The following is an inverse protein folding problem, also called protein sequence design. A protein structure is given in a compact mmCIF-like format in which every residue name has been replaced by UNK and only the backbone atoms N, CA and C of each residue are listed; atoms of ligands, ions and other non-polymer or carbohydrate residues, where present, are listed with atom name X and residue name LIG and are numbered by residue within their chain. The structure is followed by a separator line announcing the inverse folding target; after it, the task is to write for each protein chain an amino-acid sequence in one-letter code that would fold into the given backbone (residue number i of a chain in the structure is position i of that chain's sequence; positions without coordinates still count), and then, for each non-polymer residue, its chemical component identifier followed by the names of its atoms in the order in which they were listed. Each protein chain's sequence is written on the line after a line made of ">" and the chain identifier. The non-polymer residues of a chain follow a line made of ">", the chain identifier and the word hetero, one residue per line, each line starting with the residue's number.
data_IF_930210935817
#
_entry.id   IF_930210935817
#
_cell.length_a   1.000
_cell.length_b   1.000
_cell.length_c   1.000
_cell.angle_alpha   90.00
_cell.angle_beta   90.00
_cell.angle_gamma   90.00
#
_symmetry.space_group_name_H-M   'P 1'
#
loop_
_entity.id
_entity.type
_entity.pdbx_description
1 polymer ?
#
# COMPACT_ATOMS: atom_id res chain seq x y z
N UNK A 1 34.99 9.37 45.19
CA UNK A 1 34.17 9.88 44.79
C UNK A 1 33.62 9.48 42.78
N UNK A 2 34.41 8.87 42.04
CA UNK A 2 34.23 8.09 41.52
C UNK A 2 33.47 6.78 41.11
N UNK A 3 33.38 6.12 41.99
CA UNK A 3 32.24 5.20 42.25
C UNK A 3 30.66 5.57 42.64
N UNK A 4 30.21 6.69 42.26
CA UNK A 4 28.86 7.25 42.58
C UNK A 4 28.39 7.73 40.72
N UNK A 5 29.39 8.48 40.64
CA UNK A 5 29.45 8.96 39.00
C UNK A 5 29.38 7.52 38.07
N UNK A 6 30.01 6.01 38.23
CA UNK A 6 30.10 5.48 37.17
C UNK A 6 28.69 4.68 37.36
N UNK A 7 28.03 4.25 38.59
CA UNK A 7 26.75 4.22 38.87
C UNK A 7 25.36 4.82 37.80
N UNK A 8 26.15 6.43 38.46
CA UNK A 8 25.48 7.30 37.57
C UNK A 8 24.89 7.05 35.99
N UNK A 9 26.15 7.00 35.32
CA UNK A 9 26.45 6.42 34.08
C UNK A 9 25.69 5.58 33.54
N UNK A 10 26.12 4.62 34.54
CA UNK A 10 25.74 2.96 34.07
C UNK A 10 23.48 2.90 34.21
N UNK A 11 23.28 3.54 35.09
CA UNK A 11 21.51 3.75 35.18
C UNK A 11 21.16 4.80 33.98
N UNK A 12 21.54 5.82 33.79
CA UNK A 12 21.69 7.17 32.23
C UNK A 12 22.01 5.78 31.05
N UNK A 13 22.61 5.12 30.61
CA UNK A 13 22.82 4.19 29.51
C UNK A 13 21.72 3.38 29.37
N UNK A 14 21.50 2.75 30.69
CA UNK A 14 20.09 1.90 30.51
C UNK A 14 19.02 2.35 30.19
N UNK A 15 18.98 3.40 30.82
CA UNK A 15 17.45 4.14 30.75
C UNK A 15 17.44 4.78 29.01
N UNK A 16 18.51 5.38 28.57
CA UNK A 16 18.58 5.73 27.08
C UNK A 16 18.60 4.54 26.05
N UNK A 17 19.33 3.26 26.55
CA UNK A 17 18.70 2.09 25.82
C UNK A 17 17.45 1.82 25.49
N UNK A 18 17.09 2.13 26.55
CA UNK A 18 15.56 2.00 26.60
C UNK A 18 14.46 2.65 25.90
N UNK A 19 14.76 3.78 25.82
CA UNK A 19 14.28 4.71 25.09
C UNK A 19 14.65 4.09 23.68
N UNK A 20 16.13 4.10 23.31
CA UNK A 20 16.14 3.39 21.76
C UNK A 20 15.77 2.21 21.23
N UNK A 21 15.44 1.20 22.05
CA UNK A 21 14.98 0.11 22.03
C UNK A 21 13.07 0.17 21.39
N UNK A 22 12.72 1.37 22.69
CA UNK A 22 10.89 1.52 22.28
C UNK A 22 10.90 2.74 20.80
N UNK A 23 12.29 3.63 20.15
CA UNK A 23 12.29 4.00 19.29
C UNK A 23 12.17 3.09 17.81
N UNK A 24 13.21 1.81 17.97
CA UNK A 24 13.57 1.08 17.26
C UNK A 24 12.24 0.31 16.61
N UNK A 25 11.72 0.08 17.84
CA UNK A 25 10.05 -0.75 17.73
C UNK A 25 8.99 -0.44 16.93
N UNK A 26 8.99 1.11 17.73
CA UNK A 26 8.00 2.23 16.94
C UNK A 26 8.16 2.30 15.06
N UNK A 27 9.77 2.36 15.25
CA UNK A 27 9.76 2.68 13.90
C UNK A 27 9.98 1.22 12.77
N UNK A 28 10.06 -0.26 13.51
CA UNK A 28 9.59 -1.12 12.45
C UNK A 28 8.22 -0.92 12.37
N UNK A 29 7.13 -0.76 13.42
CA UNK A 29 6.06 -0.90 13.40
C UNK A 29 5.55 0.24 12.46
N UNK A 30 6.13 1.63 12.24
CA UNK A 30 5.96 2.29 11.24
C UNK A 30 6.43 1.77 9.72
N UNK A 31 7.48 1.21 9.42
CA UNK A 31 7.77 0.51 8.42
C UNK A 31 6.60 -0.55 8.06
N UNK A 32 6.33 -1.66 8.66
CA UNK A 32 5.64 -2.50 8.38
C UNK A 32 3.93 -2.02 8.06
N UNK A 33 3.20 -1.17 8.37
CA UNK A 33 1.85 -0.31 8.36
C UNK A 33 2.14 0.54 7.08
N UNK A 34 3.17 1.18 7.21
CA UNK A 34 3.45 1.79 5.55
C UNK A 34 3.44 0.30 4.20
N UNK A 35 4.46 -0.46 4.91
CA UNK A 35 4.48 -1.61 3.48
C UNK A 35 3.03 -2.37 3.39
N UNK A 36 2.43 -2.44 4.74
CA UNK A 36 0.76 -3.06 4.18
C UNK A 36 0.07 -2.39 3.07
N UNK A 37 0.02 -0.89 3.67
CA UNK A 37 -0.97 0.12 2.98
C UNK A 37 -0.07 -0.04 1.85
N UNK A 38 0.59 0.44 1.21
CA UNK A 38 1.48 0.20 -0.49
C UNK A 38 0.54 -1.05 -1.36
N UNK A 39 0.93 -1.83 -0.04
CA UNK A 39 0.28 -3.84 -0.65
C UNK A 39 -0.68 -3.17 -1.14
N UNK A 40 -1.75 -2.92 -0.22
CA UNK A 40 -3.37 -2.65 0.05
C UNK A 40 -3.88 -1.84 -1.04
N UNK A 41 -3.37 -0.81 -1.92
CA UNK A 41 -3.20 0.15 -2.63
C UNK A 41 -2.82 -0.52 -3.92
N UNK A 42 -1.91 -0.97 -3.99
CA UNK A 42 -1.43 -1.90 -5.39
C UNK A 42 -2.59 -2.90 -5.32
N UNK A 43 -3.04 -3.72 -4.34
CA UNK A 43 -4.15 -4.41 -4.86
C UNK A 43 -5.55 -4.03 -4.61
N UNK A 44 -5.83 -2.48 -4.59
CA UNK A 44 -6.92 -1.94 -4.81
C UNK A 44 -7.14 -1.22 -6.19
N UNK A 45 -5.95 -0.85 -6.42
CA UNK A 45 -5.75 0.08 -8.00
C UNK A 45 -5.79 -1.00 -8.98
N UNK A 46 -5.16 -2.28 -9.02
CA UNK A 46 -5.44 -3.30 -9.91
C UNK A 46 -6.86 -3.85 -10.15
N UNK A 47 -7.65 -4.34 -8.98
CA UNK A 47 -8.93 -4.64 -8.54
C UNK A 47 -9.74 -3.73 -9.48
N UNK A 48 -9.52 -2.19 -9.48
CA UNK A 48 -10.35 -1.25 -9.85
C UNK A 48 -10.14 -1.76 -11.27
N UNK A 49 -8.93 -1.59 -12.00
CA UNK A 49 -9.02 -1.32 -13.07
C UNK A 49 -9.58 -2.66 -13.96
N UNK A 50 -8.87 -3.90 -13.15
CA UNK A 50 -9.44 -5.03 -13.68
C UNK A 50 -10.71 -5.05 -13.71
N UNK A 51 -11.82 -4.58 -12.77
CA UNK A 51 -13.66 -4.36 -13.00
C UNK A 51 -13.42 -3.59 -13.76
N UNK A 52 -13.19 -2.27 -14.02
CA UNK A 52 -12.96 -1.20 -15.56
C UNK A 52 -13.28 -2.32 -16.41
N UNK A 53 -12.37 -3.35 -16.93
CA UNK A 53 -11.97 -3.53 -17.95
C UNK A 53 -13.09 -4.90 -18.49
N UNK A 54 -13.59 -5.98 -17.48
CA UNK A 54 -14.37 -6.71 -17.18
C UNK A 54 -15.64 -5.88 -17.91
N UNK A 55 -16.51 -4.69 -16.72
CA UNK A 55 -17.44 -3.94 -17.19
C UNK A 55 -17.06 -3.50 -18.79
N UNK A 56 -16.21 -2.66 -18.99
CA UNK A 56 -15.55 -2.21 -20.52
C UNK A 56 -16.13 -3.69 -21.78
N UNK A 57 -15.18 -4.66 -21.41
CA UNK A 57 -15.75 -6.22 -22.60
C UNK A 57 -17.40 -6.26 -21.91
N UNK A 58 -17.80 -6.47 -21.12
CA UNK A 58 -19.71 -6.64 -20.97
C UNK A 58 -20.19 -5.42 -22.19
N UNK A 59 -19.93 -4.60 -21.94
CA UNK A 59 -20.39 -3.04 -22.50
C UNK A 59 -20.34 -3.46 -24.02
N UNK A 60 -19.23 -3.50 -24.49
CA UNK A 60 -19.09 -3.83 -25.96
C UNK A 60 -19.54 -5.37 -26.22
N UNK A 61 -19.92 -6.27 -25.49
CA UNK A 61 -20.44 -7.53 -25.90
C UNK A 61 -21.63 -7.17 -26.47
N UNK A 62 -22.67 -5.86 -25.50
CA UNK A 62 -24.10 -5.76 -25.32
C UNK A 62 -24.21 -5.15 -26.21
N UNK A 63 -23.30 -4.10 -26.63
CA UNK A 63 -23.59 -3.58 -28.37
C UNK A 63 -23.29 -4.32 -29.34
N UNK A 64 -22.34 -5.47 -29.29
CA UNK A 64 -22.41 -5.90 -30.56
C UNK A 64 -23.41 -6.81 -30.77
N UNK A 65 -24.46 -7.77 -29.52
CA UNK A 65 -25.72 -8.66 -29.55
C UNK A 65 -26.86 -7.40 -30.44
N UNK A 66 -26.63 -5.57 -30.06
CA UNK A 66 -27.16 -5.02 -30.57
C UNK A 66 -27.52 -4.74 -31.56
N UNK A 67 -26.42 -5.61 -32.65
CA UNK A 67 -26.19 -5.31 -33.90
C UNK A 67 -25.18 -4.26 -34.50
N UNK A 68 -24.60 -3.53 -33.67
CA UNK A 68 -23.18 -2.40 -33.78
C UNK A 68 -22.20 -3.47 -34.53
N UNK A 69 -21.62 -3.02 -35.16
CA UNK A 69 -20.27 -3.49 -35.88
C UNK A 69 -19.20 -3.41 -34.72
N UNK A 70 -18.41 -4.04 -34.36
CA UNK A 70 -16.68 -5.02 -33.90
C UNK A 70 -16.09 -3.38 -33.43
N UNK A 71 -15.92 -3.01 -34.92
CA UNK A 71 -15.15 -1.88 -34.69
C UNK A 71 -15.79 -0.54 -34.22
N UNK A 72 -17.17 -0.43 -34.48
CA UNK A 72 -17.97 0.72 -34.08
C UNK A 72 -18.51 0.98 -32.66
N UNK A 73 -18.20 -0.39 -32.35
CA UNK A 73 -18.64 -0.81 -30.98
C UNK A 73 -17.05 -0.45 -29.85
N UNK A 74 -15.96 -1.19 -30.66
CA UNK A 74 -14.62 -0.62 -29.84
C UNK A 74 -14.33 1.02 -29.85
N UNK A 75 -14.73 1.46 -31.14
CA UNK A 75 -14.64 3.06 -31.28
C UNK A 75 -15.49 3.98 -30.37
N UNK A 76 -16.63 3.38 -30.12
CA UNK A 76 -17.37 4.49 -28.61
C UNK A 76 -16.88 4.01 -27.70
N UNK A 77 -15.86 2.75 -27.38
CA UNK A 77 -15.73 2.50 -25.85
C UNK A 77 -14.13 3.13 -25.69
N UNK A 78 -13.50 3.90 -26.76
CA UNK A 78 -12.13 3.75 -26.80
C UNK A 78 -11.48 3.22 -26.56
N UNK A 79 -11.72 2.39 -26.97
CA UNK A 79 -10.89 0.77 -26.69
C UNK A 79 -9.46 0.83 -28.00
N UNK A 80 -9.68 1.62 -28.91
CA UNK A 80 -8.94 1.99 -29.96
C UNK A 80 -7.29 2.88 -30.13
#
# INVERSE_FOLDING_TARGET
>A
MMYGEVGRLADESLRLGLRQAENAVLLVMAAQYAWAELWFEGYRTTGVALSAKVNRQARTRRLIRRGVAPAAAAQELHIV
#
